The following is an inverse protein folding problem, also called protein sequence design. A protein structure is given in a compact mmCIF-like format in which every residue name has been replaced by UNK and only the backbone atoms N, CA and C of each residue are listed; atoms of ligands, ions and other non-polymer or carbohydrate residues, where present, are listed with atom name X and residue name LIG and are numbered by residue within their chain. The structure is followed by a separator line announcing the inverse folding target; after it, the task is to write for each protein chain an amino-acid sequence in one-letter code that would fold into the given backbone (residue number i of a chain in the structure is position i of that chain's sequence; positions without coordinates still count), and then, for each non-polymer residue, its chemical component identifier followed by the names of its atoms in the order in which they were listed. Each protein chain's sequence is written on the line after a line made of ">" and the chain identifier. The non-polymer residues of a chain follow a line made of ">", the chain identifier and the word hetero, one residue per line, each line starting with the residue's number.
data_IF_261983909398
#
_entry.id   IF_261983909398
#
_cell.length_a   1.000
_cell.length_b   1.000
_cell.length_c   1.000
_cell.angle_alpha   90.00
_cell.angle_beta   90.00
_cell.angle_gamma   90.00
#
_symmetry.space_group_name_H-M   'P 1'
#
loop_
_entity.id
_entity.type
_entity.pdbx_description
1 polymer ?
#
# COMPACT_ATOMS: atom_id res chain seq x y z
N UNK A 1 21.89 -7.83 3.03
CA UNK A 1 20.73 -7.02 2.21
C UNK A 1 20.08 -6.72 3.28
N UNK A 2 19.97 -5.46 4.03
CA UNK A 2 19.02 -5.22 4.25
C UNK A 2 17.57 -4.93 3.62
N UNK A 3 16.48 -5.94 3.86
CA UNK A 3 15.65 -6.22 3.56
C UNK A 3 14.75 -4.93 3.85
N UNK A 4 13.75 -3.68 3.78
CA UNK A 4 13.26 -2.60 3.77
C UNK A 4 11.64 -3.08 3.75
N UNK A 5 10.70 -2.67 4.57
CA UNK A 5 9.56 -3.05 4.21
C UNK A 5 9.28 -1.32 3.69
N UNK A 6 8.11 -1.43 2.92
CA UNK A 6 7.51 -0.36 2.41
C UNK A 6 5.53 -0.44 2.98
N UNK A 7 4.82 0.37 3.40
CA UNK A 7 3.35 0.11 3.77
C UNK A 7 2.76 1.03 2.66
N UNK A 8 1.61 1.01 2.11
CA UNK A 8 1.27 1.31 0.99
C UNK A 8 0.06 1.63 1.55
N UNK A 9 -0.36 2.79 1.45
CA UNK A 9 -2.51 3.35 1.66
C UNK A 9 -2.39 4.26 0.77
N UNK A 10 -3.84 3.50 0.31
CA UNK A 10 -4.55 4.18 -1.24
C UNK A 10 -6.23 4.49 -0.49
N UNK A 11 -6.39 6.06 -0.63
CA UNK A 11 -7.81 6.07 -0.61
C UNK A 11 -8.53 6.39 -1.98
N UNK A 12 -9.86 5.27 -1.85
CA UNK A 12 -10.64 5.91 -3.38
C UNK A 12 -11.39 7.07 -3.23
N UNK A 13 -11.22 7.80 -4.97
CA UNK A 13 -12.03 8.92 -4.76
C UNK A 13 -13.98 8.99 -4.62
N UNK A 14 -14.57 9.62 -3.81
CA UNK A 14 -15.66 9.34 -3.09
C UNK A 14 -16.93 10.41 -3.97
N UNK A 15 -15.82 10.95 -4.83
CA UNK A 15 -16.32 12.20 -6.08
C UNK A 15 -16.67 11.50 -7.30
N UNK A 16 -15.94 9.99 -7.75
CA UNK A 16 -16.85 9.84 -8.72
C UNK A 16 -17.92 9.63 -8.97
N UNK A 17 -18.27 9.28 -10.51
CA UNK A 17 -18.97 8.64 -10.65
C UNK A 17 -19.48 7.15 -10.77
N UNK A 18 -20.49 6.03 -10.45
CA UNK A 18 -20.89 5.18 -9.75
C UNK A 18 -19.86 4.03 -10.71
N UNK A 19 -20.17 4.10 -11.85
CA UNK A 19 -19.16 2.93 -12.95
C UNK A 19 -17.38 3.29 -12.73
N UNK A 20 -17.11 4.62 -12.65
CA UNK A 20 -15.72 4.63 -12.75
C UNK A 20 -15.18 4.43 -11.24
N UNK A 21 -16.30 4.81 -9.88
CA UNK A 21 -15.55 4.15 -8.64
C UNK A 21 -15.59 2.86 -8.55
N UNK A 22 -16.65 1.88 -9.48
CA UNK A 22 -16.63 0.62 -9.56
C UNK A 22 -15.12 -0.08 -10.18
N UNK A 23 -15.06 1.07 -11.21
CA UNK A 23 -13.57 0.81 -12.01
C UNK A 23 -12.32 1.08 -10.94
N UNK A 24 -12.74 2.06 -10.39
CA UNK A 24 -11.65 2.11 -9.35
C UNK A 24 -11.11 1.40 -8.61
N UNK A 25 -12.36 0.66 -7.79
CA UNK A 25 -11.90 -0.39 -7.03
C UNK A 25 -11.47 -1.98 -7.58
N UNK A 26 -11.84 -1.81 -8.83
CA UNK A 26 -11.42 -3.38 -9.37
C UNK A 26 -10.07 -3.20 -9.94
N UNK A 27 -9.38 -2.14 -9.96
CA UNK A 27 -8.04 -1.91 -10.04
C UNK A 27 -7.07 -1.93 -8.90
N UNK A 28 -7.66 -1.15 -8.14
CA UNK A 28 -6.97 -1.26 -6.71
C UNK A 28 -7.24 -2.88 -5.50
N UNK A 29 -8.51 -3.27 -6.14
CA UNK A 29 -8.61 -4.66 -5.17
C UNK A 29 -7.59 -6.04 -5.04
N UNK A 30 -7.61 -5.82 -6.09
CA UNK A 30 -6.57 -7.41 -6.49
C UNK A 30 -4.66 -7.03 -5.49
N UNK A 31 -4.64 -6.32 -5.77
CA UNK A 31 -3.46 -5.50 -4.82
C UNK A 31 -3.22 -4.85 -3.03
N UNK A 32 -3.90 -4.50 -2.84
CA UNK A 32 -4.64 -3.88 -1.35
C UNK A 32 -5.73 -4.73 -0.59
N UNK A 33 -5.44 -5.12 0.69
CA UNK A 33 -6.53 -5.26 1.25
C UNK A 33 -7.69 -3.91 1.84
N UNK A 34 -8.67 -4.23 2.05
CA UNK A 34 -9.52 -3.13 2.49
C UNK A 34 -9.34 -3.06 4.29
N UNK A 35 -9.20 -2.02 4.25
CA UNK A 35 -9.04 -1.62 6.08
C UNK A 35 -10.20 -0.96 6.56
N UNK A 36 -11.20 -1.44 7.21
CA UNK A 36 -12.36 -1.53 7.51
C UNK A 36 -11.97 -0.05 9.30
N UNK A 37 -10.64 -0.50 9.57
CA UNK A 37 -10.67 1.16 10.27
C UNK A 37 -10.31 1.96 10.02
N UNK A 38 -9.54 2.52 8.97
CA UNK A 38 -8.97 3.40 8.59
C UNK A 38 -9.54 4.15 7.62
N UNK A 39 -10.72 3.15 6.99
CA UNK A 39 -11.67 3.28 5.60
C UNK A 39 -11.15 3.39 4.47
N UNK A 40 -10.01 2.80 4.39
CA UNK A 40 -8.59 3.34 2.77
C UNK A 40 -8.44 1.52 2.64
N UNK A 41 -7.47 1.52 1.55
CA UNK A 41 -6.61 0.35 1.26
C UNK A 41 -5.33 0.18 1.70
N UNK A 42 -4.75 -0.97 2.23
CA UNK A 42 -3.54 -0.88 2.98
C UNK A 42 -2.79 -2.62 2.78
N UNK A 43 -2.08 -2.25 2.35
CA UNK A 43 -0.57 -3.67 1.95
C UNK A 43 0.55 -3.17 2.79
N UNK A 44 1.49 -3.99 2.88
CA UNK A 44 2.77 -4.10 3.39
C UNK A 44 3.66 -5.06 2.52
N UNK A 45 4.58 -4.34 1.87
CA UNK A 45 5.66 -4.97 1.04
C UNK A 45 6.95 -5.06 1.39
N UNK A 46 7.35 -6.69 0.88
CA UNK A 46 8.55 -6.51 1.64
C UNK A 46 9.76 -6.52 0.32
N UNK A 47 10.59 -5.02 0.39
CA UNK A 47 11.69 -5.26 -0.38
C UNK A 47 12.71 -6.20 -1.06
N UNK A 48 12.39 -7.53 -0.53
CA UNK A 48 13.23 -8.88 -0.73
C UNK A 48 12.00 -9.59 -2.23
N UNK A 49 11.11 -8.66 -2.90
CA UNK A 49 10.17 -8.86 -3.80
C UNK A 49 9.93 -7.70 -4.88
N UNK A 50 11.09 -7.24 -5.08
CA UNK A 50 11.14 -6.07 -6.23
C UNK A 50 10.10 -6.10 -7.14
N UNK A 51 10.09 -7.08 -7.69
CA UNK A 51 8.86 -6.85 -9.05
C UNK A 51 7.49 -7.31 -8.33
N UNK A 52 6.65 -7.71 -7.53
CA UNK A 52 5.55 -7.35 -6.81
C UNK A 52 5.68 -5.83 -6.44
N UNK A 53 6.51 -5.23 -5.78
CA UNK A 53 6.90 -3.82 -5.12
C UNK A 53 6.29 -2.98 -6.35
N UNK A 54 7.21 -2.95 -7.38
CA UNK A 54 7.16 -2.38 -8.83
C UNK A 54 5.35 -2.97 -9.26
N UNK A 55 4.91 -3.82 -9.23
CA UNK A 55 3.66 -4.22 -10.09
C UNK A 55 2.43 -3.25 -9.03
N UNK A 56 2.36 -3.15 -7.69
CA UNK A 56 1.92 -2.95 -6.99
C UNK A 56 1.52 -1.29 -6.58
N UNK A 57 2.98 -0.70 -7.08
CA UNK A 57 3.57 0.63 -7.16
C UNK A 57 2.80 1.08 -8.43
N UNK A 58 2.75 0.70 -9.91
CA UNK A 58 2.97 1.15 -10.80
C UNK A 58 0.96 1.03 -10.77
N UNK A 59 0.40 -0.22 -10.23
CA UNK A 59 -1.24 -0.48 -10.57
C UNK A 59 -1.82 1.25 -9.61
N UNK A 60 -1.47 1.33 -8.68
CA UNK A 60 -1.81 2.44 -7.48
C UNK A 60 -1.29 4.03 -8.18
N UNK A 61 -0.34 3.91 -8.85
CA UNK A 61 -0.23 5.48 -9.67
C UNK A 61 -0.79 5.45 -10.97
N UNK A 62 -1.39 4.22 -11.67
CA UNK A 62 -2.29 4.31 -12.29
C UNK A 62 -3.76 4.41 -11.86
N UNK A 63 -4.11 4.32 -11.15
CA UNK A 63 -5.84 4.12 -10.02
C UNK A 63 -5.19 5.66 -9.68
N UNK A 64 -4.15 6.51 -9.57
CA UNK A 64 -4.26 8.04 -9.21
C UNK A 64 -4.58 8.61 -9.95
N UNK A 65 -3.74 8.41 -11.00
CA UNK A 65 -3.66 9.05 -12.70
C UNK A 65 -4.93 8.99 -13.28
N UNK A 66 -5.59 8.11 -12.98
CA UNK A 66 -6.86 7.27 -14.08
C UNK A 66 -8.63 8.11 -12.93
N UNK A 67 -7.92 7.72 -11.43
CA UNK A 67 -9.54 8.45 -11.09
C UNK A 67 -9.22 9.28 -9.74
N UNK A 68 -8.07 9.55 -9.79
CA UNK A 68 -8.04 10.70 -8.44
C UNK A 68 -7.57 10.08 -7.18
N UNK A 69 -7.27 8.60 -7.24
CA UNK A 69 -7.20 7.65 -6.46
C UNK A 69 -6.00 8.59 -4.88
N UNK A 70 -6.30 8.71 -3.74
CA UNK A 70 -4.95 9.31 -2.87
C UNK A 70 -4.24 8.39 -2.56
N UNK A 71 -2.71 8.28 -2.90
CA UNK A 71 -1.47 7.33 -2.34
C UNK A 71 -0.83 7.55 -1.25
N UNK A 72 -0.18 7.08 -0.55
CA UNK A 72 0.70 7.36 0.80
C UNK A 72 1.43 6.06 0.61
N UNK A 73 2.94 6.42 0.53
CA UNK A 73 4.04 5.24 0.42
C UNK A 73 4.81 5.52 2.22
N UNK A 74 4.71 4.62 2.96
CA UNK A 74 5.04 4.44 4.40
C UNK A 74 6.87 3.94 4.17
N UNK A 75 7.87 4.29 3.59
CA UNK A 75 9.30 3.81 4.66
C UNK A 75 9.31 2.71 6.04
N UNK A 76 9.00 2.01 5.69
CA UNK A 76 9.22 0.82 7.12
C UNK A 76 10.85 0.20 7.19
N UNK A 77 11.79 0.97 8.29
CA UNK A 77 12.91 0.47 8.21
C UNK A 77 12.35 -1.31 8.79
N UNK A 78 13.39 -2.23 8.54
CA UNK A 78 13.58 -3.61 9.29
C UNK A 78 14.10 -3.06 10.34
N UNK A 79 12.83 -3.20 11.36
CA UNK A 79 13.25 -2.89 12.86
C UNK A 79 14.26 -4.14 13.03
N UNK A 80 16.03 -3.83 13.64
CA UNK A 80 16.59 -4.21 14.08
C UNK A 80 15.46 -4.79 15.44
N UNK A 81 15.51 -6.22 16.06
CA UNK A 81 15.26 -6.98 17.17
C UNK A 81 15.71 -5.94 18.35
N UNK A 82 15.04 -4.95 19.25
CA UNK A 82 15.68 -5.05 20.52
C UNK A 82 16.93 -6.42 21.41
N UNK A 83 17.43 -6.30 20.41
CA UNK A 83 18.38 -6.88 21.82
C UNK A 83 17.74 -7.21 23.19
N UNK A 84 17.29 -7.72 23.72
CA UNK A 84 16.79 -7.42 25.32
C UNK A 84 17.72 -7.01 26.14
N UNK A 85 18.69 -6.04 26.21
CA UNK A 85 19.63 -5.84 27.41
C UNK A 85 18.47 -5.97 28.71
N UNK A 86 18.30 -7.41 29.31
CA UNK A 86 18.33 -8.01 30.35
C UNK A 86 19.68 -8.35 31.12
N UNK A 87 20.63 -7.65 31.18
CA UNK A 87 21.96 -7.70 31.99
C UNK A 87 21.11 -8.26 33.59
N UNK A 88 21.50 -9.32 34.02
CA UNK A 88 21.50 -9.99 35.26
C UNK A 88 22.72 -10.84 35.60
#
# INVERSE_FOLDING_TARGET
>A
MDTFDVVITARSNLELKPAEFDSQVATIKPVMAWDSATSAWRTRLSGSRAEYVGYVINTLFEAARLYGTAVTVQWVPASQTPEAVAST
#
